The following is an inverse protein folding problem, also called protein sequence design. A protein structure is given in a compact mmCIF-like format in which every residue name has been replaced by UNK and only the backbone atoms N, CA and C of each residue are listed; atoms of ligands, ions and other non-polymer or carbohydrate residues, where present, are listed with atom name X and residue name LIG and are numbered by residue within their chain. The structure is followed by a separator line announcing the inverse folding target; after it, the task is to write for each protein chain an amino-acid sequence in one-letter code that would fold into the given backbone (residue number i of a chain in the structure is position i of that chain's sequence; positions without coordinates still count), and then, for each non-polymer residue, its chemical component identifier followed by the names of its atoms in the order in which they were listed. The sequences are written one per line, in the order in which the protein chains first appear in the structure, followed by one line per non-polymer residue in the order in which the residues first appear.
data_IF_831406259152
#
_entry.id   IF_831406259152
#
_cell.length_a   1.000
_cell.length_b   1.000
_cell.length_c   1.000
_cell.angle_alpha   90.00
_cell.angle_beta   90.00
_cell.angle_gamma   90.00
#
_symmetry.space_group_name_H-M   'P 1'
#
loop_
_entity.id
_entity.type
_entity.pdbx_description
1 polymer ?
#
# COMPACT_ATOMS: atom_id res chain seq x y z
N UNK A 1 19.68 5.03 -10.93
CA UNK A 1 18.46 6.70 -10.83
C UNK A 1 18.52 7.87 -10.60
N UNK A 2 18.58 9.23 -11.80
CA UNK A 2 19.10 10.11 -11.35
C UNK A 2 18.06 10.85 -10.13
N UNK A 3 18.55 11.60 -9.87
CA UNK A 3 17.88 12.64 -9.12
C UNK A 3 16.48 13.66 -9.62
N UNK A 4 16.99 13.68 -11.23
CA UNK A 4 15.55 14.23 -11.80
C UNK A 4 14.91 13.19 -12.11
N UNK A 5 14.97 12.29 -12.78
CA UNK A 5 14.17 10.97 -12.65
C UNK A 5 13.30 10.83 -11.42
N UNK A 6 13.92 10.74 -10.53
CA UNK A 6 13.17 10.79 -8.98
C UNK A 6 11.99 11.98 -9.08
N UNK A 7 12.73 13.22 -9.14
CA UNK A 7 11.72 14.47 -8.46
C UNK A 7 11.01 14.09 -9.97
N UNK A 8 10.75 14.11 -11.05
CA UNK A 8 9.90 14.14 -12.22
C UNK A 8 8.74 12.81 -12.11
N UNK A 9 9.33 11.82 -10.81
CA UNK A 9 8.42 10.55 -11.36
C UNK A 9 7.22 10.95 -9.71
N UNK A 10 8.04 11.85 -8.74
CA UNK A 10 7.81 12.46 -7.48
C UNK A 10 6.45 13.66 -7.87
N UNK A 11 6.91 14.13 -8.55
CA UNK A 11 6.18 15.40 -9.02
C UNK A 11 4.57 15.14 -9.73
N UNK A 12 5.22 14.06 -10.83
CA UNK A 12 3.83 13.68 -10.86
C UNK A 12 2.55 12.69 -10.10
N UNK A 13 2.98 12.50 -8.98
CA UNK A 13 2.31 11.24 -7.60
C UNK A 13 1.78 12.53 -6.76
N UNK A 14 2.42 13.69 -6.56
CA UNK A 14 1.91 14.89 -5.91
C UNK A 14 1.12 16.06 -6.52
N UNK A 15 0.91 15.68 -7.47
CA UNK A 15 -0.31 16.65 -8.33
C UNK A 15 -1.29 15.63 -8.58
N UNK A 16 -2.44 15.73 -7.52
CA UNK A 16 -4.26 15.30 -7.75
C UNK A 16 -4.10 13.86 -8.20
N UNK A 17 -3.46 12.73 -8.07
CA UNK A 17 -3.77 11.49 -8.67
C UNK A 17 -3.96 10.60 -7.61
N UNK A 18 -5.03 9.53 -8.42
CA UNK A 18 -5.02 8.51 -7.26
C UNK A 18 -3.92 7.75 -7.15
N UNK A 19 -3.11 7.67 -5.62
CA UNK A 19 -2.45 6.60 -5.57
C UNK A 19 -2.51 5.51 -5.63
N UNK A 20 -1.80 4.38 -6.11
CA UNK A 20 -2.04 3.10 -6.03
C UNK A 20 -0.26 2.50 -5.27
N UNK A 21 -0.78 1.85 -4.27
CA UNK A 21 0.49 1.13 -3.70
C UNK A 21 0.21 -0.15 -3.75
N UNK A 22 1.51 -1.23 -3.14
CA UNK A 22 1.73 -2.68 -2.57
C UNK A 22 2.34 -2.60 -1.32
N UNK A 23 1.73 -3.14 -0.18
CA UNK A 23 2.46 -3.03 0.88
C UNK A 23 2.67 -4.29 1.38
N UNK A 24 4.03 -4.60 1.96
CA UNK A 24 4.36 -5.72 2.16
C UNK A 24 4.51 -4.96 4.31
N UNK A 25 3.29 -5.68 4.52
CA UNK A 25 3.41 -5.60 6.41
C UNK A 25 3.90 -6.61 7.39
N UNK A 26 4.92 -6.91 8.25
CA UNK A 26 5.75 -7.28 8.93
C UNK A 26 4.66 -7.30 10.14
N UNK A 27 4.18 -8.43 11.18
CA UNK A 27 3.35 -8.20 12.36
C UNK A 27 4.03 -9.02 13.50
N UNK A 28 3.19 -8.69 14.28
CA UNK A 28 3.33 -9.95 15.33
C UNK A 28 2.88 -11.27 15.33
N UNK A 29 3.24 -12.52 15.35
CA UNK A 29 3.19 -13.35 14.87
C UNK A 29 1.80 -14.10 15.21
N UNK A 30 1.29 -13.79 16.74
CA UNK A 30 -0.09 -13.90 17.27
C UNK A 30 -1.41 -12.83 16.79
N UNK A 31 -0.78 -11.73 16.14
CA UNK A 31 -1.63 -10.71 15.82
C UNK A 31 -2.15 -10.83 14.13
N UNK A 32 -1.31 -11.54 13.32
CA UNK A 32 -1.37 -11.19 11.99
C UNK A 32 -3.03 -11.44 11.71
N UNK A 33 -3.85 -12.19 12.49
CA UNK A 33 -5.35 -12.48 11.54
C UNK A 33 -6.41 -11.01 12.66
N UNK A 34 -5.75 -10.33 13.65
CA UNK A 34 -6.40 -9.19 14.22
C UNK A 34 -5.65 -7.80 13.46
N UNK A 35 -4.74 -7.82 12.29
CA UNK A 35 -3.88 -6.63 11.93
C UNK A 35 -4.54 -7.07 10.20
N UNK A 36 -4.90 -8.29 9.94
CA UNK A 36 -5.40 -8.14 8.80
C UNK A 36 -7.34 -7.68 8.73
N UNK A 37 -8.06 -8.38 10.07
CA UNK A 37 -9.41 -8.01 10.29
C UNK A 37 -9.47 -6.30 10.24
N UNK A 38 -8.84 -5.49 11.17
CA UNK A 38 -8.81 -3.68 11.03
C UNK A 38 -8.39 -3.13 10.17
N UNK A 39 -7.45 -3.75 9.48
CA UNK A 39 -6.82 -2.90 8.25
C UNK A 39 -7.43 -3.07 7.21
N UNK A 40 -8.59 -4.46 6.99
CA UNK A 40 -9.87 -4.48 5.73
C UNK A 40 -10.20 -3.81 5.91
N UNK A 41 -10.86 -3.27 7.20
CA UNK A 41 -12.14 -2.18 7.51
C UNK A 41 -11.99 -1.02 6.94
N UNK A 42 -10.74 -0.55 5.68
CA UNK A 42 -10.25 1.12 5.24
C UNK A 42 -10.90 0.71 3.70
N UNK A 43 -11.68 1.73 3.48
CA UNK A 43 -12.28 1.68 2.24
C UNK A 43 -11.80 1.78 1.14
N UNK A 44 -10.35 2.81 1.34
CA UNK A 44 -8.87 2.25 -0.20
C UNK A 44 -8.40 1.62 0.03
N UNK A 45 -8.27 0.05 1.58
CA UNK A 45 -7.58 -0.69 1.26
C UNK A 45 -8.48 -1.91 0.20
N UNK A 46 -7.65 -1.91 -1.17
CA UNK A 46 -8.57 -3.03 -2.23
C UNK A 46 -8.75 -4.60 -1.81
N UNK A 47 -7.23 -4.66 -1.32
CA UNK A 47 -6.92 -6.43 -0.74
C UNK A 47 -5.69 -6.26 0.21
N UNK A 48 -6.38 -7.79 0.97
CA UNK A 48 -5.55 -7.56 2.21
C UNK A 48 -5.26 -9.15 1.71
N UNK A 49 -3.87 -9.69 1.79
CA UNK A 49 -3.91 -11.29 1.46
C UNK A 49 -2.66 -11.15 2.84
N UNK A 50 -3.03 -12.75 3.94
CA UNK A 50 -2.07 -12.91 4.80
C UNK A 50 -1.31 -14.08 3.82
N UNK A 51 -0.29 -14.42 3.28
CA UNK A 51 1.08 -14.56 2.43
C UNK A 51 2.30 -15.30 3.58
N UNK A 52 2.91 -16.38 2.85
CA UNK A 52 4.07 -16.64 3.30
C UNK A 52 5.17 -15.80 3.09
N UNK A 53 6.85 -15.98 3.27
CA UNK A 53 7.54 -14.93 2.92
C UNK A 53 8.26 -14.22 4.30
N UNK A 54 8.45 -13.02 3.32
CA UNK A 54 9.21 -12.04 4.07
C UNK A 54 8.24 -10.76 5.33
N UNK A 55 6.83 -11.10 4.55
CA UNK A 55 5.84 -9.99 5.21
C UNK A 55 4.72 -11.47 5.77
N UNK A 56 3.82 -11.05 6.27
CA UNK A 56 2.78 -11.46 7.28
C UNK A 56 1.73 -11.21 6.27
N UNK A 57 1.81 -10.04 6.13
CA UNK A 57 0.63 -9.43 4.97
C UNK A 57 1.03 -9.03 4.02
N UNK A 58 -0.13 -8.92 2.82
CA UNK A 58 0.05 -7.93 1.36
C UNK A 58 -0.96 -6.95 1.32
N UNK A 59 -0.99 -6.01 1.25
CA UNK A 59 -1.72 -4.96 1.23
C UNK A 59 -1.70 -4.60 -0.19
N UNK A 60 -3.00 -4.54 -1.20
CA UNK A 60 -3.03 -3.37 -2.25
C UNK A 60 -4.41 -2.58 -1.89
N UNK A 61 -3.40 -1.01 -1.78
CA UNK A 61 -4.45 -0.04 -1.81
C UNK A 61 -4.17 1.18 -2.99
N UNK A 62 -5.43 1.78 -2.97
CA UNK A 62 -6.23 2.83 -3.70
C UNK A 62 -7.06 3.86 -3.13
N UNK A 63 -5.82 5.34 -3.02
CA UNK A 63 -6.20 6.77 -2.61
C UNK A 63 -6.31 7.25 -3.60
N UNK A 64 -7.56 8.82 -3.27
CA UNK A 64 -7.83 8.97 -3.95
C UNK A 64 -6.40 10.33 -4.13
N UNK A 65 -5.25 10.43 -3.18
CA UNK A 65 -4.45 11.09 -3.15
C UNK A 65 -3.31 11.03 -2.72
N UNK A 66 -2.26 11.63 -2.34
CA UNK A 66 -1.07 11.10 -1.49
C UNK A 66 -1.20 12.01 0.25
N UNK A 67 -2.12 12.74 -0.02
CA UNK A 67 -2.20 13.68 1.69
C UNK A 67 -2.37 11.95 2.06
N UNK A 68 -4.12 11.58 1.96
CA UNK A 68 -4.71 10.43 2.30
C UNK A 68 -4.22 9.24 2.24
N UNK A 69 -3.27 9.09 1.59
CA UNK A 69 -2.30 7.63 1.67
C UNK A 69 -1.29 8.06 2.81
N UNK A 70 -0.44 9.25 2.46
CA UNK A 70 0.55 9.16 3.84
C UNK A 70 -0.24 9.09 5.32
N UNK A 71 -1.79 9.73 5.52
CA UNK A 71 -2.42 9.90 6.41
C UNK A 71 -2.88 8.41 7.10
N UNK A 72 -3.56 7.37 6.57
CA UNK A 72 -3.52 6.59 6.38
C UNK A 72 -2.07 5.41 7.13
N UNK A 73 -0.95 5.72 6.01
CA UNK A 73 0.33 5.09 6.83
C UNK A 73 0.63 5.32 7.56
N UNK A 74 0.82 6.43 8.33
CA UNK A 74 1.57 6.75 9.28
C UNK A 74 0.15 7.11 11.24
N UNK A 75 -0.87 7.38 10.30
CA UNK A 75 -1.87 7.13 11.47
C UNK A 75 -2.95 5.94 11.40
N UNK A 76 -3.25 5.27 10.92
CA UNK A 76 -3.12 4.01 11.09
C UNK A 76 -2.75 2.67 10.86
N UNK A 77 -1.88 2.40 9.63
CA UNK A 77 -0.90 1.53 9.57
C UNK A 77 -0.11 1.11 10.56
N UNK A 78 1.24 2.20 10.33
CA UNK A 78 1.68 2.21 11.61
C UNK A 78 1.69 2.10 12.88
N UNK A 79 0.29 2.65 13.42
CA UNK A 79 -0.63 2.76 14.83
C UNK A 79 -1.18 1.42 14.49
N UNK A 80 -1.63 0.52 14.17
CA UNK A 80 -2.41 -0.81 14.57
C UNK A 80 -1.55 -1.76 15.71
N UNK A 81 -2.10 -2.23 16.56
CA UNK A 81 -1.51 -2.80 17.58
C UNK A 81 -1.45 -4.31 16.88
N UNK A 82 0.18 -4.33 16.45
CA UNK A 82 1.13 -5.89 16.20
C UNK A 82 1.51 -5.58 14.92
N UNK A 83 1.91 -4.16 14.08
CA UNK A 83 2.20 -4.09 13.00
C UNK A 83 3.45 -3.25 13.56
N UNK A 84 4.61 -4.26 13.09
CA UNK A 84 6.39 -3.75 13.68
C UNK A 84 6.79 -3.16 12.83
N UNK A 85 6.62 -3.29 11.66
CA UNK A 85 6.58 -2.59 10.23
C UNK A 85 6.10 -2.71 8.52
N UNK A 86 6.43 -1.95 7.94
CA UNK A 86 5.89 -1.95 6.56
C UNK A 86 6.55 -1.39 5.33
N UNK A 87 6.81 -1.70 4.22
CA UNK A 87 7.66 -1.87 2.78
C UNK A 87 6.41 -1.14 2.34
N UNK A 88 6.53 -0.19 1.64
CA UNK A 88 5.34 0.56 0.42
C UNK A 88 5.94 0.40 -0.74
N UNK A 89 5.76 0.14 -1.72
CA UNK A 89 5.96 -0.03 -3.04
C UNK A 89 5.03 0.75 -4.21
N UNK A 90 5.34 1.85 -4.66
CA UNK A 90 4.69 2.82 -5.30
C UNK A 90 4.07 2.12 -6.63
N UNK A 91 3.21 1.84 -7.15
CA UNK A 91 2.67 1.21 -8.71
C UNK A 91 2.87 2.46 -9.71
N UNK A 92 4.05 2.08 -10.24
CA UNK A 92 4.09 3.21 -11.64
C UNK A 92 3.41 2.73 -12.89
N UNK A 93 2.81 1.50 -13.25
CA UNK A 93 1.85 1.21 -13.86
C UNK A 93 1.10 0.12 -13.68
N UNK A 94 0.47 -0.16 -14.24
CA UNK A 94 -0.89 -1.47 -14.20
C UNK A 94 -0.56 -2.06 -16.06
N UNK A 95 -0.14 -3.40 -15.90
CA UNK A 95 0.19 -4.11 -17.09
C UNK A 95 -1.31 -4.43 -17.54
N UNK A 96 -1.49 -5.47 -16.12
CA UNK A 96 -3.19 -6.65 -15.86
C UNK A 96 -3.38 -6.57 -14.87
N UNK A 97 -4.57 -6.12 -14.29
CA UNK A 97 -5.22 -6.12 -12.75
C UNK A 97 -6.99 -7.07 -12.87
N UNK A 98 -6.74 -7.77 -11.67
CA UNK A 98 -8.17 -8.39 -11.99
C UNK A 98 -8.46 -9.57 -13.16
N UNK A 99 -7.50 -10.17 -13.33
CA UNK A 99 -7.92 -11.25 -15.19
C UNK A 99 -7.36 -10.05 -16.35
N UNK A 100 -7.69 -8.82 -16.09
CA UNK A 100 -8.04 -8.10 -17.49
C UNK A 100 -6.51 -7.26 -17.84
N UNK A 101 -6.81 -7.32 -18.93
CA UNK A 101 -5.40 -6.48 -19.16
C UNK A 101 -5.42 -5.13 -19.15
N UNK A 102 -4.81 -3.75 -18.65
CA UNK A 102 -4.50 -2.66 -18.62
C UNK A 102 -4.82 -2.18 -20.52
N UNK A 103 -5.81 -1.56 -21.00
CA UNK A 103 -5.00 -1.07 -21.83
C UNK A 103 -4.98 0.36 -22.12
N UNK A 104 -3.53 0.71 -22.45
CA UNK A 104 -3.35 1.79 -21.92
C UNK A 104 -3.71 3.25 -23.23
#
# INVERSE_FOLDING_TARGET
MDVEELTATFGKYYTDKIVTAIIGVETDVNRVENVASVISEVSYVEDVFIVTGDYDLVLKVRFPNFEDFQEFLVNRLAKTPGVKRSKTMMVLGVKKEMGQKMMR
#
